data_IF_452643935410
#
_entry.id   IF_452643935410
#
_cell.length_a   1.000
_cell.length_b   1.000
_cell.length_c   1.000
_cell.angle_alpha   90.00
_cell.angle_beta   90.00
_cell.angle_gamma   90.00
#
_symmetry.space_group_name_H-M   'P 1'
#
loop_
_entity.id
_entity.type
_entity.pdbx_description
1 polymer ?
#
# COMPACT_ATOMS: atom_id res chain seq x y z
N UNK A 1 39.98 -78.89 -37.50
CA UNK A 1 41.59 -79.61 -37.32
C UNK A 1 41.60 -79.47 -36.12
N UNK A 2 41.21 -80.38 -35.07
CA UNK A 2 42.25 -81.61 -34.61
C UNK A 2 43.58 -80.60 -33.73
N UNK A 3 44.31 -80.21 -33.05
CA UNK A 3 44.04 -81.12 -31.39
C UNK A 3 45.05 -80.39 -30.24
N UNK A 4 44.33 -80.59 -29.02
CA UNK A 4 45.39 -80.80 -27.78
C UNK A 4 46.19 -79.84 -27.85
N UNK A 5 46.63 -79.56 -26.25
CA UNK A 5 46.58 -80.18 -25.00
C UNK A 5 46.87 -79.48 -23.69
N UNK A 6 46.22 -79.84 -22.68
CA UNK A 6 46.20 -79.04 -21.57
C UNK A 6 47.61 -79.51 -20.68
N UNK A 7 48.34 -78.75 -19.94
CA UNK A 7 48.85 -79.35 -18.60
C UNK A 7 49.32 -77.84 -17.97
N UNK A 8 48.49 -77.60 -16.90
CA UNK A 8 48.81 -78.35 -15.47
C UNK A 8 50.18 -77.95 -14.32
N UNK A 9 50.02 -76.98 -13.56
CA UNK A 9 50.14 -77.46 -11.87
C UNK A 9 50.21 -76.12 -10.94
N UNK A 10 49.43 -76.20 -10.12
CA UNK A 10 49.71 -75.37 -9.17
C UNK A 10 50.33 -74.50 -8.43
N UNK A 11 49.82 -73.70 -7.16
CA UNK A 11 50.35 -72.83 -6.42
C UNK A 11 49.32 -72.42 -5.25
N UNK A 12 48.87 -73.56 -4.40
CA UNK A 12 48.27 -72.94 -3.45
C UNK A 12 49.45 -72.17 -2.01
N UNK A 13 48.86 -70.71 -1.96
CA UNK A 13 48.93 -70.53 -0.40
C UNK A 13 47.90 -69.74 0.05
N UNK A 14 46.80 -70.55 1.21
CA UNK A 14 46.19 -69.54 1.97
C UNK A 14 46.76 -68.55 2.82
N UNK A 15 45.75 -66.99 3.10
CA UNK A 15 46.18 -66.01 3.27
C UNK A 15 44.74 -65.40 4.01
N UNK A 16 44.81 -65.77 5.45
CA UNK A 16 43.94 -65.58 6.59
C UNK A 16 43.31 -63.93 6.26
N UNK A 17 41.68 -63.74 6.18
CA UNK A 17 40.66 -62.61 6.40
C UNK A 17 41.34 -61.66 6.90
N UNK A 18 40.84 -60.50 6.34
CA UNK A 18 39.61 -59.64 7.50
C UNK A 18 38.80 -59.04 6.34
N UNK A 19 37.27 -58.88 6.70
CA UNK A 19 36.16 -58.09 5.98
C UNK A 19 36.14 -57.22 5.41
N UNK A 20 35.44 -56.69 4.24
CA UNK A 20 35.55 -55.52 4.22
C UNK A 20 34.85 -54.74 5.13
N UNK A 21 34.91 -53.45 5.39
CA UNK A 21 34.68 -52.26 6.12
C UNK A 21 32.87 -52.12 6.05
N UNK A 22 32.46 -53.05 6.68
CA UNK A 22 30.74 -52.99 7.06
C UNK A 22 30.92 -51.63 7.93
N UNK A 23 30.20 -50.80 7.22
CA UNK A 23 29.59 -49.12 8.09
C UNK A 23 29.07 -49.57 9.40
N UNK A 24 30.20 -49.80 10.18
CA UNK A 24 30.13 -49.34 11.71
C UNK A 24 29.00 -48.27 11.56
N UNK A 25 27.80 -48.20 11.71
CA UNK A 25 26.54 -47.44 12.70
C UNK A 25 27.23 -47.43 13.72
N UNK A 26 28.84 -46.86 14.18
CA UNK A 26 28.62 -46.25 15.38
C UNK A 26 27.57 -45.41 16.28
N UNK A 27 26.62 -45.86 16.78
CA UNK A 27 25.47 -45.44 17.70
C UNK A 27 25.98 -44.59 18.90
N UNK A 28 26.61 -43.14 18.13
CA UNK A 28 26.98 -42.07 18.99
C UNK A 28 26.28 -41.51 18.24
N UNK A 29 25.03 -40.27 18.55
CA UNK A 29 24.67 -39.28 18.07
C UNK A 29 25.21 -37.95 17.95
N UNK A 30 26.75 -38.67 17.36
CA UNK A 30 27.62 -37.27 17.15
C UNK A 30 27.30 -36.56 15.44
N UNK A 31 27.18 -35.47 15.53
CA UNK A 31 27.39 -35.09 14.02
C UNK A 31 28.62 -34.95 13.32
N UNK A 32 28.29 -35.07 11.85
CA UNK A 32 29.60 -35.41 11.24
C UNK A 32 30.22 -33.60 11.13
N UNK A 33 31.64 -33.70 10.80
CA UNK A 33 32.06 -32.11 10.92
C UNK A 33 31.14 -30.93 9.43
N UNK A 34 30.83 -31.51 8.44
CA UNK A 34 29.98 -30.88 7.47
C UNK A 34 28.63 -30.41 8.61
N UNK A 35 28.08 -31.40 9.34
CA UNK A 35 27.13 -30.63 10.05
C UNK A 35 26.73 -30.23 10.93
N UNK A 36 28.04 -30.31 11.85
CA UNK A 36 28.34 -28.91 12.77
C UNK A 36 28.54 -27.69 12.12
N UNK A 37 29.67 -27.60 11.08
CA UNK A 37 30.01 -26.41 9.80
C UNK A 37 28.66 -25.69 9.93
N UNK A 38 27.45 -26.75 8.90
CA UNK A 38 26.20 -26.15 8.87
C UNK A 38 25.53 -25.35 9.91
N UNK A 39 25.37 -26.29 10.69
CA UNK A 39 24.44 -25.44 12.16
C UNK A 39 25.24 -24.59 12.48
N UNK A 40 26.42 -24.23 12.68
CA UNK A 40 27.16 -23.10 13.03
C UNK A 40 26.93 -21.67 12.27
N UNK A 41 26.98 -22.05 10.50
CA UNK A 41 26.20 -20.73 9.34
C UNK A 41 24.89 -20.41 10.05
N UNK A 42 24.33 -21.24 10.20
CA UNK A 42 22.65 -21.84 10.50
C UNK A 42 22.78 -20.49 11.80
N UNK A 43 23.27 -20.93 13.01
CA UNK A 43 23.21 -19.92 14.32
C UNK A 43 23.89 -18.61 13.90
N UNK A 44 24.77 -18.19 13.04
CA UNK A 44 25.33 -16.98 12.46
C UNK A 44 24.36 -16.48 11.58
N UNK A 45 23.49 -16.96 11.18
CA UNK A 45 22.32 -16.49 10.57
C UNK A 45 21.23 -16.23 10.89
N UNK A 46 20.75 -16.95 12.05
CA UNK A 46 19.89 -16.86 12.71
C UNK A 46 19.90 -15.58 13.89
N UNK A 47 21.42 -15.34 14.30
CA UNK A 47 21.72 -14.20 15.28
C UNK A 47 21.46 -13.06 14.14
N UNK A 48 21.90 -13.11 13.16
CA UNK A 48 21.59 -11.66 12.08
C UNK A 48 20.69 -11.47 11.69
N UNK A 49 20.01 -12.27 11.95
CA UNK A 49 18.27 -11.52 11.55
C UNK A 49 17.50 -11.45 12.79
N UNK A 50 17.79 -11.78 14.03
CA UNK A 50 17.86 -11.49 15.35
C UNK A 50 17.98 -9.94 15.27
N UNK A 51 19.06 -9.92 15.46
CA UNK A 51 19.33 -8.18 14.99
C UNK A 51 19.19 -7.50 14.41
N UNK A 52 18.65 -7.84 13.04
CA UNK A 52 17.89 -7.32 11.79
C UNK A 52 16.47 -7.16 12.38
N UNK A 53 15.65 -7.91 13.11
CA UNK A 53 14.03 -7.95 13.23
C UNK A 53 14.31 -6.50 14.54
N UNK A 54 15.35 -7.17 15.75
CA UNK A 54 15.67 -5.76 16.69
C UNK A 54 15.51 -4.42 16.31
N UNK A 55 16.30 -4.41 15.06
CA UNK A 55 16.56 -3.04 14.15
C UNK A 55 15.38 -2.51 13.66
N UNK A 56 15.18 -3.43 12.85
CA UNK A 56 13.17 -3.02 12.39
C UNK A 56 12.56 -2.97 13.34
N UNK A 57 12.10 -3.41 14.83
CA UNK A 57 11.15 -3.48 15.52
C UNK A 57 11.80 -1.64 16.35
N UNK A 58 12.70 -1.22 16.37
CA UNK A 58 13.26 -0.17 17.15
C UNK A 58 12.83 0.99 16.22
N UNK A 59 13.20 0.78 14.93
CA UNK A 59 12.58 1.69 13.74
C UNK A 59 11.35 2.05 13.83
N UNK A 60 10.52 0.67 13.72
CA UNK A 60 9.17 1.05 14.02
C UNK A 60 8.37 1.71 15.15
N UNK A 61 9.18 1.70 16.15
CA UNK A 61 8.71 2.03 17.35
C UNK A 61 8.82 3.45 17.36
N UNK A 62 10.60 4.21 16.58
CA UNK A 62 10.14 5.72 16.58
C UNK A 62 9.41 6.51 15.72
N UNK A 63 9.39 5.40 14.53
CA UNK A 63 8.63 6.19 13.45
C UNK A 63 7.43 6.58 13.79
N UNK A 64 6.38 5.43 14.60
CA UNK A 64 5.48 5.52 15.22
C UNK A 64 5.20 6.38 16.73
N UNK A 65 6.25 6.74 17.40
CA UNK A 65 6.41 7.79 17.99
C UNK A 65 6.40 9.09 17.36
N UNK A 66 7.13 9.25 16.20
CA UNK A 66 7.22 10.68 15.42
C UNK A 66 6.15 10.81 14.53
N UNK A 67 4.96 9.84 14.19
CA UNK A 67 3.80 9.59 13.46
C UNK A 67 2.82 10.43 14.83
N UNK A 68 2.65 9.97 15.87
CA UNK A 68 1.94 10.65 16.59
C UNK A 68 2.33 12.11 17.28
N UNK A 69 3.58 12.08 17.34
CA UNK A 69 4.01 13.47 17.77
C UNK A 69 3.40 14.90 16.67
N UNK A 70 4.01 14.48 15.20
CA UNK A 70 3.05 14.72 14.14
C UNK A 70 2.12 15.07 13.83
N UNK A 71 1.30 14.23 14.72
CA UNK A 71 -0.45 14.33 14.30
C UNK A 71 -0.40 15.41 15.79
N UNK A 72 -0.06 15.31 16.35
CA UNK A 72 -0.52 15.99 17.73
C UNK A 72 -0.16 17.43 17.27
N UNK A 73 0.81 17.54 17.15
CA UNK A 73 1.51 18.65 16.09
C UNK A 73 0.20 19.48 15.70
N UNK A 74 0.15 18.72 14.16
CA UNK A 74 -1.04 19.21 13.19
C UNK A 74 -2.23 19.34 13.64
N UNK A 75 -2.73 18.75 14.94
CA UNK A 75 -4.38 18.67 15.29
C UNK A 75 -3.96 20.13 16.45
N UNK A 76 -2.71 20.34 16.94
CA UNK A 76 -2.66 21.85 17.60
C UNK A 76 -2.64 23.27 16.33
N UNK A 77 -2.20 22.67 15.69
CA UNK A 77 -2.33 23.90 14.48
C UNK A 77 -3.53 24.04 14.14
N UNK A 78 -4.22 22.85 13.58
CA UNK A 78 -5.46 23.30 13.00
C UNK A 78 -6.55 23.40 14.41
N UNK A 79 -6.78 23.38 15.11
CA UNK A 79 -7.27 23.86 16.64
C UNK A 79 -7.17 25.38 16.79
N UNK A 80 -5.80 25.94 16.74
CA UNK A 80 -5.34 27.26 16.71
C UNK A 80 -6.30 27.57 15.54
N UNK A 81 -6.12 27.47 14.56
CA UNK A 81 -6.24 28.10 13.06
C UNK A 81 -7.91 28.17 12.93
N UNK A 82 -8.76 27.04 13.09
CA UNK A 82 -10.04 26.80 12.43
C UNK A 82 -10.90 26.06 14.09
N UNK A 83 -10.36 26.35 14.90
CA UNK A 83 -11.40 26.56 16.24
C UNK A 83 -11.85 25.16 16.59
N UNK A 84 -11.43 24.05 15.85
CA UNK A 84 -11.73 22.51 16.20
C UNK A 84 -10.70 21.44 16.37
N UNK A 85 -11.61 20.53 17.46
CA UNK A 85 -11.12 19.65 17.87
C UNK A 85 -10.57 18.37 16.54
N UNK A 86 -9.93 17.14 16.29
CA UNK A 86 -9.79 16.43 15.71
C UNK A 86 -10.94 15.31 15.60
N UNK A 87 -12.07 14.91 16.61
CA UNK A 87 -13.15 14.58 16.26
C UNK A 87 -13.94 15.58 15.83
N UNK A 88 -14.17 16.95 15.79
CA UNK A 88 -15.24 17.56 15.23
C UNK A 88 -14.63 17.70 13.72
N UNK A 89 -13.33 18.07 13.00
CA UNK A 89 -13.04 17.72 11.90
C UNK A 89 -13.77 16.11 11.20
N UNK A 90 -13.47 15.10 12.30
CA UNK A 90 -13.88 13.55 11.78
C UNK A 90 -15.31 13.62 11.44
N UNK A 91 -16.47 14.38 12.40
CA UNK A 91 -17.43 13.98 12.14
C UNK A 91 -18.00 15.27 11.08
N UNK A 92 -17.28 16.35 10.81
CA UNK A 92 -18.16 17.60 9.67
C UNK A 92 -17.24 17.05 8.44
N UNK A 93 -16.21 16.15 8.28
CA UNK A 93 -16.10 15.59 7.12
C UNK A 93 -16.87 14.53 6.72
N UNK A 94 -17.98 13.86 7.44
CA UNK A 94 -18.65 12.45 7.07
C UNK A 94 -19.65 13.22 7.46
N UNK A 95 -20.25 14.57 7.96
CA UNK A 95 -21.47 15.29 7.53
C UNK A 95 -21.54 15.98 6.27
N UNK A 96 -20.50 16.15 5.82
CA UNK A 96 -20.45 17.17 4.44
C UNK A 96 -20.79 15.79 3.27
N UNK A 97 -20.80 14.71 3.52
CA UNK A 97 -21.31 13.80 2.41
C UNK A 97 -22.92 14.00 2.84
N UNK A 98 -23.60 14.32 3.85
CA UNK A 98 -24.69 14.40 4.21
C UNK A 98 -25.60 16.23 4.26
N UNK A 99 -24.31 16.85 3.76
CA UNK A 99 -24.75 17.85 3.38
C UNK A 99 -26.52 18.74 2.80
N UNK A 100 -26.65 18.12 2.49
CA UNK A 100 -28.14 18.54 1.43
C UNK A 100 -28.84 17.87 2.28
N UNK A 101 -29.22 16.59 3.38
CA UNK A 101 -29.71 16.17 4.01
C UNK A 101 -29.95 17.12 4.96
N UNK A 102 -28.98 17.64 5.83
CA UNK A 102 -28.89 18.31 7.23
C UNK A 102 -29.65 19.48 6.63
N UNK A 103 -29.22 20.28 5.15
CA UNK A 103 -29.83 21.62 5.15
C UNK A 103 -31.36 21.08 4.63
N UNK A 104 -31.75 20.35 4.79
CA UNK A 104 -33.36 19.85 4.07
C UNK A 104 -34.34 19.43 5.68
N UNK A 105 -33.52 19.20 6.25
CA UNK A 105 -34.01 18.60 7.80
C UNK A 105 -33.93 20.53 8.35
N UNK A 106 -33.05 21.25 8.19
CA UNK A 106 -33.12 22.90 8.47
C UNK A 106 -34.56 23.46 8.31
N UNK A 107 -34.85 23.04 6.80
CA UNK A 107 -35.52 23.95 6.07
C UNK A 107 -37.23 23.43 6.22
N UNK A 108 -37.45 22.28 6.42
CA UNK A 108 -38.65 21.27 7.37
C UNK A 108 -38.81 21.43 8.40
N UNK A 109 -37.35 21.77 9.29
CA UNK A 109 -38.13 22.55 10.89
C UNK A 109 -38.73 24.34 11.07
N UNK A 110 -38.26 24.72 9.80
CA UNK A 110 -38.81 25.80 9.49
C UNK A 110 -40.13 26.06 8.93
N UNK A 111 -40.42 25.43 8.20
CA UNK A 111 -41.86 25.04 7.52
C UNK A 111 -42.84 24.66 8.63
N UNK A 112 -41.98 23.76 9.67
CA UNK A 112 -43.22 23.20 10.78
C UNK A 112 -43.33 24.37 11.68
N UNK A 113 -42.45 24.70 12.06
CA UNK A 113 -42.57 25.74 13.60
C UNK A 113 -42.08 26.98 13.16
N UNK A 114 -41.97 27.68 11.74
CA UNK A 114 -42.22 28.97 11.40
C UNK A 114 -41.01 29.75 12.42
N UNK A 115 -41.40 31.05 13.49
CA UNK A 115 -40.12 31.87 14.00
C UNK A 115 -39.84 31.21 14.94
N UNK A 116 -40.27 29.62 15.44
CA UNK A 116 -39.92 29.02 16.92
C UNK A 116 -38.95 27.70 16.56
N UNK A 117 -39.20 27.67 14.73
CA UNK A 117 -37.91 26.56 14.33
C UNK A 117 -36.39 26.52 15.06
N UNK A 118 -36.14 28.01 15.36
CA UNK A 118 -34.75 28.17 16.09
C UNK A 118 -34.54 27.82 18.04
N UNK A 119 -36.33 27.28 18.54
CA UNK A 119 -35.86 27.03 19.79
C UNK A 119 -35.75 25.10 19.27
N UNK A 120 -35.92 24.57 18.38
CA UNK A 120 -36.02 23.17 18.32
C UNK A 120 -34.42 23.16 18.48
N UNK A 121 -34.46 21.59 18.65
CA UNK A 121 -33.02 21.04 18.92
C UNK A 121 -32.62 20.87 17.85
N UNK A 122 -32.71 19.75 17.04
CA UNK A 122 -32.52 19.52 15.62
C UNK A 122 -32.37 20.41 14.90
N UNK A 123 -33.06 21.43 15.10
CA UNK A 123 -32.43 22.66 14.15
C UNK A 123 -31.21 23.78 14.73
N UNK A 124 -30.59 23.59 16.21
CA UNK A 124 -29.64 23.81 16.41
C UNK A 124 -28.56 22.98 16.32
N UNK A 125 -28.46 21.63 16.34
CA UNK A 125 -27.51 20.16 15.87
C UNK A 125 -27.40 20.70 14.35
N UNK A 126 -28.14 20.51 13.61
CA UNK A 126 -28.06 20.79 12.06
C UNK A 126 -27.19 21.81 11.41
N UNK A 127 -27.35 23.54 12.53
CA UNK A 127 -27.18 24.33 12.10
C UNK A 127 -25.80 24.70 12.98
N UNK A 128 -25.34 24.01 13.67
CA UNK A 128 -24.30 23.79 13.85
C UNK A 128 -23.24 22.63 13.30
N UNK A 129 -23.52 21.81 12.53
CA UNK A 129 -23.36 20.84 11.58
C UNK A 129 -22.55 21.19 10.41
N UNK A 130 -24.08 22.67 10.22
CA UNK A 130 -23.06 23.28 8.79
C UNK A 130 -22.49 24.17 8.40
N UNK A 131 -22.46 24.79 10.31
CA UNK A 131 -21.11 26.04 10.51
C UNK A 131 -19.71 25.06 10.35
N UNK A 132 -20.10 23.84 10.87
CA UNK A 132 -18.60 22.97 10.94
C UNK A 132 -18.21 23.04 9.44
N UNK A 133 -18.94 22.06 8.66
CA UNK A 133 -19.08 21.55 7.44
C UNK A 133 -18.79 23.27 6.61
N UNK A 134 -19.45 24.21 6.83
CA UNK A 134 -18.55 25.96 6.06
C UNK A 134 -17.29 25.99 6.56
N UNK A 135 -16.47 25.40 7.70
CA UNK A 135 -15.80 25.66 8.08
C UNK A 135 -14.71 24.78 6.92
N UNK A 136 -14.43 23.81 6.55
CA UNK A 136 -14.01 22.84 6.15
C UNK A 136 -13.98 22.97 4.77
N UNK A 137 -15.29 23.90 3.97
CA UNK A 137 -15.13 24.06 2.54
C UNK A 137 -14.56 25.60 2.54
N UNK A 138 -13.94 26.16 3.32
CA UNK A 138 -13.11 27.50 3.53
C UNK A 138 -11.62 26.99 3.98
N UNK A 139 -11.52 25.93 4.32
CA UNK A 139 -9.96 25.80 4.61
C UNK A 139 -8.74 25.56 3.01
N UNK A 140 -7.49 25.40 3.78
CA UNK A 140 -7.30 25.83 1.98
C UNK A 140 -6.55 24.22 1.96
N UNK A 141 -6.10 23.87 0.85
CA UNK A 141 -6.11 22.08 0.37
C UNK A 141 -4.99 21.69 1.08
N UNK A 142 -4.15 22.27 1.53
CA UNK A 142 -2.83 22.11 1.95
C UNK A 142 -3.39 21.52 3.65
N UNK A 143 -4.01 22.31 4.51
CA UNK A 143 -4.34 21.93 5.66
C UNK A 143 -5.05 20.73 5.45
N UNK A 144 -6.43 20.64 4.49
CA UNK A 144 -7.00 19.54 4.47
C UNK A 144 -6.26 18.12 3.85
N UNK A 145 -4.84 18.25 3.30
CA UNK A 145 -4.11 17.48 2.86
C UNK A 145 -3.33 17.06 4.42
N UNK A 146 -2.88 18.08 5.23
CA UNK A 146 -1.96 17.62 6.06
C UNK A 146 -3.28 16.50 6.78
N UNK A 147 -4.59 17.37 6.95
CA UNK A 147 -5.53 16.01 8.07
C UNK A 147 -5.82 14.99 7.24
N UNK A 148 -5.64 14.54 6.06
CA UNK A 148 -6.17 13.50 5.24
C UNK A 148 -5.34 12.41 5.50
N UNK A 149 -4.33 12.46 5.66
CA UNK A 149 -3.31 11.37 6.64
C UNK A 149 -3.38 11.00 7.77
N UNK A 150 -4.27 11.66 8.37
CA UNK A 150 -5.21 10.52 9.64
C UNK A 150 -6.49 10.56 9.72
N UNK A 151 -7.64 11.25 8.57
CA UNK A 151 -8.52 10.98 8.86
C UNK A 151 -9.14 10.56 7.67
N UNK A 152 -9.73 9.34 7.32
CA UNK A 152 -9.77 8.77 5.83
C UNK A 152 -11.24 9.69 5.42
N UNK A 153 -11.83 10.46 6.16
CA UNK A 153 -13.06 10.58 5.52
C UNK A 153 -12.85 12.17 4.83
N UNK A 154 -11.19 12.47 5.28
CA UNK A 154 -10.89 14.29 4.47
C UNK A 154 -9.77 13.56 3.82
N UNK A 155 -9.11 12.13 3.20
CA UNK A 155 -8.52 12.00 2.29
C UNK A 155 -9.69 11.32 1.28
N UNK A 156 -10.78 11.04 1.36
CA UNK A 156 -12.00 10.72 0.40
C UNK A 156 -12.31 12.20 0.02
N UNK A 157 -12.55 13.57 0.84
CA UNK A 157 -12.84 14.84 -0.26
C UNK A 157 -12.02 15.91 -0.48
N UNK A 158 -10.74 15.24 -0.33
CA UNK A 158 -9.74 16.04 -0.63
C UNK A 158 -9.35 15.32 -2.52
N UNK A 159 -9.57 13.98 -2.36
CA UNK A 159 -9.30 12.88 -3.80
C UNK A 159 -10.77 13.42 -4.80
N UNK A 160 -11.89 13.13 -3.56
CA UNK A 160 -13.21 13.75 -4.57
C UNK A 160 -12.94 14.91 -5.12
N UNK A 161 -12.83 16.10 -4.55
CA UNK A 161 -12.21 17.78 -5.44
C UNK A 161 -11.24 17.58 -6.22
N UNK A 162 -10.70 16.63 -6.44
CA UNK A 162 -9.14 16.90 -7.09
C UNK A 162 -9.74 16.00 -8.50
N UNK A 163 -10.57 15.04 -8.22
CA UNK A 163 -11.04 14.46 -9.40
C UNK A 163 -12.19 15.17 -9.98
N UNK A 164 -13.15 16.29 -9.39
CA UNK A 164 -13.75 17.00 -9.81
C UNK A 164 -13.41 18.33 -10.78
N UNK A 165 -12.32 18.24 -10.22
CA UNK A 165 -11.26 19.87 -10.99
C UNK A 165 -11.03 18.86 -12.29
N UNK A 166 -10.84 17.89 -12.05
CA UNK A 166 -10.00 16.93 -13.02
C UNK A 166 -10.48 16.41 -14.31
N UNK A 167 -11.99 16.72 -14.04
CA UNK A 167 -13.12 15.99 -15.29
C UNK A 167 -12.72 17.37 -16.88
N UNK A 168 -12.65 18.43 -16.19
CA UNK A 168 -12.24 19.80 -17.07
C UNK A 168 -10.99 19.26 -17.74
N UNK A 169 -10.37 18.79 -17.81
CA UNK A 169 -8.95 18.39 -18.43
C UNK A 169 -9.02 17.05 -19.26
N UNK A 170 -9.77 16.22 -18.66
CA UNK A 170 -10.26 14.90 -19.81
C UNK A 170 -10.72 15.17 -21.29
N UNK A 171 -10.12 15.18 -21.88
CA UNK A 171 -10.64 15.57 -23.61
C UNK A 171 -10.85 14.18 -24.73
N UNK A 172 -10.62 13.16 -23.81
CA UNK A 172 -10.92 11.52 -24.56
C UNK A 172 -11.70 11.02 -23.76
N UNK A 173 -12.98 10.48 -24.89
CA UNK A 173 -13.96 10.24 -24.65
C UNK A 173 -14.25 8.66 -24.81
N UNK A 174 -13.09 7.99 -25.22
CA UNK A 174 -13.53 6.50 -25.32
C UNK A 174 -12.76 5.68 -23.93
N UNK A 175 -12.95 4.23 -23.99
CA UNK A 175 -13.12 3.41 -22.53
C UNK A 175 -11.44 3.11 -22.56
N UNK A 176 -10.95 3.46 -21.43
CA UNK A 176 -9.35 2.63 -21.08
C UNK A 176 -9.74 1.22 -21.34
N UNK A 177 -8.49 0.78 -21.54
CA UNK A 177 -8.47 -1.13 -21.50
C UNK A 177 -8.07 -1.45 -20.03
N UNK A 178 -8.81 -2.30 -19.95
CA UNK A 178 -8.85 -3.03 -18.42
C UNK A 178 -7.19 -3.19 -18.04
N UNK A 179 -6.47 -2.95 -18.82
CA UNK A 179 -5.07 -2.90 -18.25
C UNK A 179 -4.12 -1.56 -17.41
N UNK A 180 -4.92 -0.99 -18.78
CA UNK A 180 -4.23 0.82 -18.26
C UNK A 180 -5.07 1.25 -16.93
N UNK A 181 -6.54 0.72 -16.96
CA UNK A 181 -7.18 0.84 -15.47
C UNK A 181 -6.59 0.76 -14.56
N UNK A 182 -6.12 -0.65 -14.51
CA UNK A 182 -5.33 -1.41 -13.30
C UNK A 182 -3.85 -0.58 -12.93
N UNK A 183 -3.46 -0.19 -13.86
CA UNK A 183 -1.91 0.28 -13.65
C UNK A 183 -2.31 1.88 -13.55
N UNK A 184 -3.04 3.01 -13.91
CA UNK A 184 -3.82 3.35 -13.10
C UNK A 184 -3.88 3.60 -12.17
N UNK A 185 -5.07 2.71 -11.40
CA UNK A 185 -5.31 2.61 -10.16
C UNK A 185 -4.47 2.01 -9.18
N UNK A 186 -3.52 1.28 -9.66
CA UNK A 186 -1.97 1.07 -8.95
C UNK A 186 -1.69 2.00 -8.13
N UNK A 187 -1.46 3.15 -8.74
CA UNK A 187 -0.61 4.41 -9.01
C UNK A 187 -1.17 5.21 -7.75
N UNK A 188 -2.78 4.88 -7.85
CA UNK A 188 -3.90 5.60 -6.89
C UNK A 188 -3.45 4.88 -5.74
N UNK A 189 -3.86 3.54 -5.25
CA UNK A 189 -3.77 2.72 -4.41
C UNK A 189 -2.44 2.61 -3.57
N UNK A 190 -1.03 3.20 -4.08
CA UNK A 190 0.24 3.11 -3.75
C UNK A 190 0.06 4.82 -2.61
N UNK A 191 -0.97 5.11 -2.66
CA UNK A 191 -1.27 6.76 -2.12
C UNK A 191 -1.06 7.91 -3.28
N UNK A 192 -0.84 7.91 -4.79
CA UNK A 192 -0.86 8.85 -5.47
C UNK A 192 0.77 8.91 -6.12
N UNK A 193 1.11 8.02 -5.80
CA UNK A 193 2.94 8.22 -6.46
C UNK A 193 3.66 6.85 -6.34
N UNK A 194 4.14 6.56 -6.86
CA UNK A 194 4.91 4.98 -7.52
C UNK A 194 5.95 5.37 -7.64
N UNK A 195 7.38 4.40 -7.58
CA UNK A 195 8.27 4.57 -8.48
C UNK A 195 8.09 3.90 -9.93
N UNK A 196 9.22 4.36 -10.63
CA UNK A 196 8.65 3.59 -11.75
C UNK A 196 9.38 1.56 -11.72
N UNK A 197 10.40 1.48 -10.94
CA UNK A 197 10.59 -0.02 -10.94
C UNK A 197 9.33 -0.85 -10.43
N UNK A 198 8.63 -0.44 -9.21
CA UNK A 198 7.38 -1.20 -8.31
C UNK A 198 6.20 -0.65 -9.91
N UNK A 199 6.34 0.27 -10.54
CA UNK A 199 5.02 0.27 -11.90
C UNK A 199 5.52 -0.81 -12.48
N UNK A 200 6.43 -0.76 -13.05
CA UNK A 200 6.66 -1.69 -13.98
C UNK A 200 7.05 -3.29 -13.28
N UNK A 201 7.28 -3.51 -12.20
CA UNK A 201 7.06 -4.73 -11.79
C UNK A 201 5.57 -4.99 -11.45
N UNK A 202 5.04 -4.49 -11.20
CA UNK A 202 3.64 -4.23 -10.96
C UNK A 202 2.93 -4.92 -12.67
N UNK A 203 3.81 -3.76 -13.49
CA UNK A 203 2.69 -4.48 -14.88
C UNK A 203 3.36 -5.86 -15.47
N UNK A 204 4.47 -6.21 -14.90
CA UNK A 204 4.75 -7.86 -15.19
C UNK A 204 4.29 -8.73 -15.37
N UNK A 205 4.81 -8.35 -13.46
CA UNK A 205 4.15 -9.91 -12.10
C UNK A 205 2.89 -10.29 -12.11
N UNK A 206 2.34 -8.73 -12.17
CA UNK A 206 1.05 -8.85 -11.54
C UNK A 206 -0.20 -8.89 -12.53
N UNK A 207 0.80 -7.79 -13.66
CA UNK A 207 -0.70 -7.72 -15.01
C UNK A 207 -0.16 -9.05 -16.00
N UNK A 208 0.74 -8.89 -15.96
CA UNK A 208 1.65 -10.18 -17.12
C UNK A 208 2.16 -9.59 -18.27
N UNK A 209 2.05 -8.36 -18.06
CA UNK A 209 2.68 -7.44 -19.33
C UNK A 209 3.55 -7.68 -20.27
N UNK A 210 3.96 -7.91 -21.38
CA UNK A 210 5.36 -8.16 -22.20
C UNK A 210 5.89 -6.20 -21.99
N UNK A 211 6.80 -5.97 -21.92
CA UNK A 211 7.77 -4.80 -22.24
C UNK A 211 6.68 -3.76 -23.41
N UNK A 212 6.95 -4.44 -24.54
CA UNK A 212 6.24 -3.28 -25.17
C UNK A 212 4.94 -3.30 -24.72
N UNK A 213 3.64 -3.95 -24.96
CA UNK A 213 2.41 -3.20 -24.02
C UNK A 213 2.46 -2.77 -22.99
N UNK A 214 3.54 -2.98 -22.21
CA UNK A 214 3.59 -1.98 -20.58
C UNK A 214 4.11 -0.83 -21.10
N UNK A 215 5.19 -0.11 -22.15
CA UNK A 215 5.35 0.82 -22.48
C UNK A 215 4.56 1.76 -23.19
N UNK A 216 3.48 1.24 -24.30
CA UNK A 216 2.39 1.78 -24.78
C UNK A 216 1.49 1.79 -23.81
N UNK A 217 1.14 1.11 -23.19
CA UNK A 217 -0.06 1.86 -21.92
C UNK A 217 0.58 2.56 -20.98
N UNK A 218 1.76 2.89 -20.35
CA UNK A 218 2.48 3.69 -19.68
C UNK A 218 2.34 4.95 -20.49
N UNK A 219 2.56 4.65 -21.77
CA UNK A 219 2.96 6.11 -22.75
C UNK A 219 1.21 6.58 -23.06
N UNK A 220 0.52 5.84 -23.33
CA UNK A 220 -0.67 6.28 -23.52
C UNK A 220 -1.72 7.11 -21.55
N UNK A 221 -1.13 6.81 -20.82
CA UNK A 221 -1.61 7.39 -19.49
C UNK A 221 -0.93 8.98 -19.61
N UNK A 222 0.73 8.83 -19.63
CA UNK A 222 1.54 10.25 -19.93
C UNK A 222 0.86 10.97 -21.15
N UNK A 223 0.53 10.58 -22.35
CA UNK A 223 0.21 11.77 -23.30
C UNK A 223 -1.65 12.38 -22.85
N UNK A 224 -2.47 11.04 -22.33
CA UNK A 224 -3.43 11.72 -21.92
C UNK A 224 -3.73 12.27 -20.48
N UNK A 225 -2.31 12.64 -19.71
CA UNK A 225 -1.87 13.96 -19.01
C UNK A 225 -2.39 12.97 -17.61
N UNK A 226 -2.85 11.60 -17.39
CA UNK A 226 -3.14 10.94 -16.49
C UNK A 226 -2.34 10.78 -15.05
N UNK A 227 -0.99 10.35 -15.66
CA UNK A 227 0.00 10.53 -14.53
C UNK A 227 1.15 11.34 -15.27
N UNK A 228 2.34 12.02 -14.38
CA UNK A 228 3.32 12.66 -14.55
C UNK A 228 4.42 12.07 -14.56
N UNK A 229 5.41 12.65 -14.44
CA UNK A 229 7.06 12.39 -14.13
C UNK A 229 7.16 12.94 -13.15
N UNK A 230 7.93 12.84 -11.88
CA UNK A 230 8.70 13.86 -11.34
C UNK A 230 10.19 12.68 -10.89
N UNK A 231 11.26 13.19 -11.74
CA UNK A 231 12.43 12.27 -10.90
C UNK A 231 12.33 10.62 -11.66
N UNK A 232 12.27 9.81 -10.59
CA UNK A 232 12.15 8.44 -11.50
C UNK A 232 11.11 8.09 -11.09
N UNK A 233 9.91 9.03 -10.04
CA UNK A 233 8.83 8.74 -9.99
C UNK A 233 7.21 8.87 -10.57
N UNK A 234 5.98 8.29 -10.69
CA UNK A 234 4.88 8.60 -11.33
C UNK A 234 3.92 8.94 -10.51
N UNK A 235 3.44 9.85 -11.21
CA UNK A 235 2.47 10.46 -10.19
C UNK A 235 0.88 10.88 -10.59
N UNK A 236 0.09 10.57 -9.98
CA UNK A 236 -1.37 10.32 -10.77
C UNK A 236 -1.82 12.11 -10.67
N UNK A 237 -2.05 12.05 -11.71
CA UNK A 237 -2.76 13.81 -11.82
C UNK A 237 -4.40 13.77 -11.67
N UNK A 238 -4.78 14.70 -11.39
CA UNK A 238 -6.47 15.06 -11.32
C UNK A 238 -6.93 14.79 -11.93
N UNK A 239 -6.49 14.47 -13.26
CA UNK A 239 -7.29 14.07 -14.94
C UNK A 239 -7.31 12.62 -14.22
N UNK A 240 -6.15 12.20 -14.28
CA UNK A 240 -6.19 10.55 -13.55
C UNK A 240 -7.36 10.35 -12.86
N UNK A 241 -7.42 10.87 -11.77
CA UNK A 241 -8.34 10.28 -10.87
C UNK A 241 -9.73 10.65 -10.91
N UNK A 242 -10.10 11.67 -11.93
CA UNK A 242 -11.11 12.17 -12.60
C UNK A 242 -11.64 10.69 -13.36
N UNK A 243 -10.46 10.29 -14.07
CA UNK A 243 -10.55 9.09 -15.21
C UNK A 243 -10.74 8.10 -14.40
N UNK A 244 -9.97 7.84 -13.10
CA UNK A 244 -10.33 6.54 -12.67
C UNK A 244 -12.10 6.53 -12.46
N UNK A 245 -12.56 7.73 -11.78
CA UNK A 245 -14.25 7.69 -11.50
C UNK A 245 -14.73 7.62 -12.79
N UNK A 246 -14.69 8.33 -13.70
CA UNK A 246 -15.35 7.77 -14.76
C UNK A 246 -15.70 6.55 -15.13
N UNK A 247 -14.46 5.32 -14.71
CA UNK A 247 -14.61 4.30 -15.19
C UNK A 247 -14.68 3.46 -14.02
N UNK A 248 -15.08 3.99 -12.76
CA UNK A 248 -16.33 3.33 -11.65
C UNK A 248 -15.35 2.58 -10.41
N UNK A 249 -14.01 3.59 -10.09
CA UNK A 249 -13.18 3.34 -9.13
C UNK A 249 -12.71 4.93 -8.25
#
# INVERSE_FOLDING_TARGET
MRKMAANEADGKKEGEGRPEPSSQNSGTGELSLEEIERRIRIAQMEERLKKELERIQKEKEELERKKESAKDAIFKEMKKKYNMKEEEFKDAFRDIQRKEEIEREIIETIRKKGENACKEKTFKECAEKIKKISVIERMSDDDIKKISIYIQEAHRYIEEKEAEEGKTAIHHTGKMSEETIKMLLFVKEQGGRVSWKEFREYGKETIGLDTDTLNKRRWSLFQRGYIKREGNDLIITKAGLARLREEGY
#
